data_IF_229943003044
#
_entry.id   IF_229943003044
#
_cell.length_a   1.000
_cell.length_b   1.000
_cell.length_c   1.000
_cell.angle_alpha   90.00
_cell.angle_beta   90.00
_cell.angle_gamma   90.00
#
_symmetry.space_group_name_H-M   'P 1'
#
loop_
_entity.id
_entity.type
_entity.pdbx_description
1 polymer ?
#
# COMPACT_ATOMS: atom_id res chain seq x y z
N UNK A 1 22.06 2.61 12.85
CA UNK A 1 21.02 3.06 13.32
C UNK A 1 19.84 2.68 13.85
N UNK A 2 19.81 1.05 13.49
CA UNK A 2 18.30 0.43 13.51
C UNK A 2 17.70 0.44 15.17
N UNK A 3 16.41 0.40 15.01
CA UNK A 3 15.65 0.55 15.94
C UNK A 3 15.99 1.44 17.56
N UNK A 4 16.49 2.62 17.11
CA UNK A 4 17.58 3.43 17.77
C UNK A 4 16.17 4.15 18.62
N UNK A 5 15.32 4.55 18.31
CA UNK A 5 13.94 4.88 18.91
C UNK A 5 12.87 4.02 19.21
N UNK A 6 13.05 2.72 18.34
CA UNK A 6 11.72 1.83 18.46
C UNK A 6 10.93 1.76 19.85
N UNK A 7 9.64 1.71 19.23
CA UNK A 7 8.59 1.81 20.57
C UNK A 7 8.84 3.13 22.12
N UNK A 8 9.25 4.21 21.51
CA UNK A 8 9.45 5.38 22.23
C UNK A 8 8.29 6.14 22.11
N UNK A 9 7.08 5.52 22.66
CA UNK A 9 5.33 5.60 22.39
C UNK A 9 5.18 7.29 22.98
N UNK A 10 6.29 7.50 24.13
CA UNK A 10 5.67 9.09 24.70
C UNK A 10 6.87 9.97 24.13
N UNK A 11 7.06 9.50 23.20
CA UNK A 11 8.32 10.49 22.73
C UNK A 11 7.38 11.97 21.41
N UNK A 12 7.36 12.83 22.21
CA UNK A 12 6.56 13.93 21.20
C UNK A 12 7.51 15.06 20.30
N UNK A 13 8.28 14.89 20.78
CA UNK A 13 9.82 15.58 19.80
C UNK A 13 11.34 15.26 19.91
N UNK A 14 12.23 15.77 19.32
CA UNK A 14 12.88 15.05 19.21
C UNK A 14 14.11 16.08 18.51
N UNK A 15 15.02 16.35 18.97
CA UNK A 15 16.11 17.13 18.23
C UNK A 15 17.32 16.40 17.71
N UNK A 16 17.62 16.05 16.26
CA UNK A 16 18.45 15.51 15.41
C UNK A 16 19.58 16.02 14.66
N UNK A 17 19.64 17.29 15.11
CA UNK A 17 20.51 18.29 14.74
C UNK A 17 21.90 17.96 14.22
N UNK A 18 22.11 17.36 15.28
CA UNK A 18 23.98 16.41 15.85
C UNK A 18 24.18 15.17 15.16
N UNK A 19 23.09 14.16 14.79
CA UNK A 19 22.60 13.18 14.44
C UNK A 19 23.99 13.02 12.72
N UNK A 20 25.18 12.20 13.29
CA UNK A 20 25.84 12.12 12.11
C UNK A 20 25.18 10.64 11.53
N UNK A 21 24.52 10.50 10.52
CA UNK A 21 24.15 9.54 9.95
C UNK A 21 24.79 8.89 8.61
N UNK A 22 25.89 9.69 8.15
CA UNK A 22 26.79 9.61 7.28
C UNK A 22 27.53 8.16 6.82
N UNK A 23 27.68 7.44 7.74
CA UNK A 23 27.95 5.51 7.73
C UNK A 23 26.94 5.08 8.35
N UNK A 24 25.46 5.50 8.39
CA UNK A 24 24.60 4.30 9.01
C UNK A 24 24.15 3.40 7.27
N UNK A 25 24.27 2.08 7.23
CA UNK A 25 23.81 1.51 6.46
C UNK A 25 22.41 0.63 6.79
N UNK A 26 21.83 0.52 8.31
CA UNK A 26 20.73 -0.18 8.75
C UNK A 26 19.86 1.38 8.91
N UNK A 27 18.57 1.71 9.27
CA UNK A 27 17.61 2.40 9.63
C UNK A 27 16.09 1.97 9.90
N UNK A 28 16.40 0.37 9.84
CA UNK A 28 14.69 0.07 9.68
C UNK A 28 14.59 0.11 11.08
N UNK A 29 13.04 0.34 11.43
CA UNK A 29 12.78 0.07 12.85
C UNK A 29 13.25 1.40 13.58
N UNK A 30 13.94 2.76 12.91
CA UNK A 30 13.99 3.65 13.72
C UNK A 30 13.10 4.69 15.01
N UNK A 31 12.31 4.76 14.17
CA UNK A 31 11.30 5.56 14.97
C UNK A 31 9.76 4.79 15.07
N UNK A 32 10.21 3.40 14.73
CA UNK A 32 8.88 2.43 14.40
C UNK A 32 7.89 2.91 16.23
N UNK A 33 6.98 2.94 16.14
CA UNK A 33 6.19 2.56 17.70
C UNK A 33 6.39 4.32 18.28
N UNK A 34 6.97 5.13 17.59
CA UNK A 34 6.73 6.61 18.10
C UNK A 34 5.52 7.54 18.03
N UNK A 35 4.59 7.28 18.76
CA UNK A 35 3.14 7.03 18.12
C UNK A 35 2.63 8.00 18.98
N UNK A 36 3.39 9.16 19.76
CA UNK A 36 3.59 11.19 19.94
C UNK A 36 3.65 11.58 19.65
N UNK A 37 4.77 11.32 18.34
CA UNK A 37 5.40 12.69 17.60
C UNK A 37 4.61 13.52 17.26
N UNK A 38 4.60 14.68 17.69
CA UNK A 38 4.49 15.98 17.02
C UNK A 38 4.98 16.96 16.40
N UNK A 39 6.40 16.41 15.72
CA UNK A 39 7.07 16.76 14.86
C UNK A 39 8.41 15.85 14.24
N UNK A 40 8.85 15.73 13.29
CA UNK A 40 9.81 15.19 13.08
C UNK A 40 10.89 15.75 12.06
N UNK A 41 11.85 15.86 12.33
CA UNK A 41 12.56 16.80 10.79
C UNK A 41 14.14 15.86 10.99
N UNK A 42 14.04 15.27 9.70
CA UNK A 42 14.96 14.02 8.93
C UNK A 42 15.65 15.19 8.41
N UNK A 43 15.54 16.32 8.06
CA UNK A 43 16.25 16.56 6.66
C UNK A 43 17.62 17.13 6.77
N UNK A 44 18.36 16.57 8.25
CA UNK A 44 19.82 16.32 7.96
C UNK A 44 20.81 14.61 7.70
N UNK A 45 19.31 13.82 7.55
CA UNK A 45 19.98 12.65 7.37
C UNK A 45 20.69 12.64 5.93
N UNK A 46 21.84 12.00 6.19
CA UNK A 46 22.67 11.19 4.92
C UNK A 46 22.06 9.84 4.43
N UNK A 47 21.83 9.36 3.83
CA UNK A 47 21.50 8.41 3.86
C UNK A 47 21.59 7.52 2.45
N UNK A 48 23.08 7.74 1.82
CA UNK A 48 23.60 7.19 0.48
C UNK A 48 23.81 5.72 0.65
N UNK A 49 24.19 5.20 1.98
CA UNK A 49 24.46 3.74 2.16
C UNK A 49 24.03 3.15 2.98
N UNK A 50 22.47 3.52 3.35
CA UNK A 50 21.44 2.59 3.48
C UNK A 50 21.10 2.01 2.72
N UNK A 51 20.87 0.58 3.53
CA UNK A 51 20.08 -0.36 2.42
C UNK A 51 18.81 -0.83 3.04
N UNK A 52 18.41 -0.84 4.18
CA UNK A 52 17.40 -1.27 4.83
C UNK A 52 16.73 0.14 5.29
N UNK A 53 15.55 0.38 5.19
CA UNK A 53 14.64 1.50 5.55
C UNK A 53 13.08 0.61 6.25
N UNK A 54 12.90 -0.31 6.32
CA UNK A 54 11.68 -0.94 6.35
C UNK A 54 11.03 -0.40 7.82
N UNK A 55 10.03 -0.48 7.56
CA UNK A 55 9.51 0.16 9.11
C UNK A 55 10.38 1.14 10.00
N UNK A 56 10.44 2.60 9.43
CA UNK A 56 11.67 3.25 9.66
C UNK A 56 10.89 4.39 10.66
N UNK A 57 9.40 4.45 10.09
CA UNK A 57 8.21 5.67 10.93
C UNK A 57 7.11 4.94 11.10
N UNK A 58 6.79 3.86 11.10
CA UNK A 58 5.80 2.51 11.37
C UNK A 58 4.83 3.29 12.59
N UNK A 59 3.97 3.72 12.36
CA UNK A 59 3.04 4.41 13.37
C UNK A 59 3.57 5.62 13.93
N UNK A 60 4.46 6.19 13.40
CA UNK A 60 5.05 7.72 13.84
C UNK A 60 3.09 8.03 13.75
N UNK A 61 3.44 9.18 15.04
CA UNK A 61 2.06 10.05 14.97
C UNK A 61 0.81 9.73 15.03
N UNK A 62 0.83 8.40 15.15
CA UNK A 62 -0.61 7.39 15.66
C UNK A 62 -1.73 7.92 16.49
N UNK A 63 -1.17 8.28 17.57
CA UNK A 63 -2.44 9.75 18.62
C UNK A 63 -1.54 10.57 18.54
N UNK A 64 -0.82 11.02 17.77
CA UNK A 64 0.35 12.48 18.17
C UNK A 64 -0.40 14.00 16.99
N UNK A 65 0.48 14.78 17.30
CA UNK A 65 0.57 15.53 15.96
C UNK A 65 1.03 15.55 14.99
N UNK A 66 2.13 14.78 14.75
CA UNK A 66 2.48 14.45 13.28
C UNK A 66 1.79 14.54 12.57
N UNK A 67 1.50 15.42 10.93
CA UNK A 67 0.07 16.03 10.25
C UNK A 67 1.35 16.19 8.96
N UNK A 68 2.75 16.31 8.90
CA UNK A 68 3.09 16.30 7.81
C UNK A 68 4.92 15.53 7.88
N UNK A 69 5.43 15.31 7.10
CA UNK A 69 6.48 14.18 7.14
C UNK A 69 7.29 14.18 5.49
N UNK A 70 8.38 15.12 5.51
CA UNK A 70 9.28 15.25 4.31
C UNK A 70 10.17 14.64 4.44
N UNK A 71 10.38 13.01 3.38
CA UNK A 71 11.67 12.70 3.05
C UNK A 71 12.09 13.02 1.86
N UNK A 72 11.90 14.02 0.97
CA UNK A 72 12.54 14.42 -0.30
C UNK A 72 14.44 14.44 -0.09
N UNK A 73 14.66 14.71 0.87
CA UNK A 73 16.24 14.97 1.05
C UNK A 73 16.78 13.37 1.44
N UNK A 74 15.95 12.37 0.89
CA UNK A 74 16.64 10.74 1.75
C UNK A 74 17.01 10.36 0.19
N UNK A 75 17.89 10.50 0.08
CA UNK A 75 19.23 9.34 -0.96
C UNK A 75 18.82 8.10 -0.89
N UNK A 76 18.11 7.15 -1.38
CA UNK A 76 17.76 5.70 -1.32
C UNK A 76 17.76 5.15 -2.17
N UNK A 77 18.82 5.37 -3.00
CA UNK A 77 19.25 4.43 -4.43
C UNK A 77 19.91 3.29 -4.39
N UNK A 78 20.70 3.03 -2.96
CA UNK A 78 20.83 1.44 -2.29
C UNK A 78 20.08 1.01 -1.56
N UNK A 79 18.63 1.16 -1.05
CA UNK A 79 18.31 0.69 -0.39
C UNK A 79 17.10 -0.41 -1.16
N UNK A 80 16.97 -1.69 -0.59
CA UNK A 80 15.98 -2.91 -1.21
C UNK A 80 15.20 -3.18 -0.72
N UNK A 81 14.77 -2.59 0.94
CA UNK A 81 13.57 -3.33 1.87
C UNK A 81 13.07 -1.84 2.28
N UNK A 82 11.44 -1.43 1.94
CA UNK A 82 11.08 -0.11 2.79
C UNK A 82 9.60 -0.42 2.63
N UNK A 83 10.19 -1.81 3.05
CA UNK A 83 8.72 -2.35 3.41
C UNK A 83 8.14 -1.89 5.19
N UNK A 84 6.78 -1.71 4.65
CA UNK A 84 6.32 -0.61 6.13
C UNK A 84 6.42 0.63 6.53
N UNK A 85 7.43 1.00 5.62
CA UNK A 85 8.31 2.50 5.32
C UNK A 85 7.13 3.41 7.12
N UNK A 86 6.28 3.57 6.18
CA UNK A 86 5.40 4.65 6.77
C UNK A 86 3.84 3.82 7.23
N UNK A 87 3.94 2.56 7.72
CA UNK A 87 2.54 1.76 8.01
C UNK A 87 2.53 2.39 9.50
N UNK A 88 0.98 2.44 9.37
CA UNK A 88 -0.02 3.00 10.42
C UNK A 88 0.40 4.20 10.98
N UNK A 89 1.17 5.32 10.05
CA UNK A 89 1.22 7.16 10.32
C UNK A 89 0.06 7.26 10.38
N UNK A 90 -0.93 7.03 10.32
CA UNK A 90 -2.50 7.35 10.45
C UNK A 90 -2.59 8.93 11.07
N UNK A 91 -1.94 9.69 11.69
CA UNK A 91 -1.90 10.99 11.97
C UNK A 91 -2.03 12.18 10.68
N UNK A 92 -0.68 11.36 9.69
CA UNK A 92 -0.37 12.35 8.68
C UNK A 92 -1.12 12.50 7.60
N UNK A 93 -1.80 13.74 7.49
CA UNK A 93 -2.33 14.81 6.30
C UNK A 93 -1.52 14.92 5.12
N UNK A 94 -0.40 14.81 4.85
CA UNK A 94 0.98 15.42 3.93
C UNK A 94 2.15 14.34 4.17
N UNK A 95 2.81 13.67 2.82
CA UNK A 95 3.86 12.87 2.94
C UNK A 95 4.57 13.26 2.05
N UNK A 96 5.99 13.88 1.54
CA UNK A 96 6.58 14.47 0.47
C UNK A 96 7.55 12.96 0.35
N UNK A 97 7.57 11.94 -0.39
CA UNK A 97 8.18 10.97 -0.94
C UNK A 97 9.05 11.53 -2.37
N UNK A 98 9.04 12.54 -3.06
CA UNK A 98 9.58 12.91 -4.44
C UNK A 98 10.70 12.70 -4.48
N UNK A 99 12.37 12.45 -3.88
CA UNK A 99 12.96 12.59 -3.76
C UNK A 99 13.61 11.08 -3.78
N UNK A 100 12.37 10.16 -3.09
CA UNK A 100 12.94 8.70 -2.87
C UNK A 100 13.06 8.28 -4.17
N UNK A 101 14.10 7.54 -4.27
CA UNK A 101 14.75 6.44 -5.78
C UNK A 101 14.40 5.03 -5.29
N UNK A 102 13.98 4.46 -5.69
CA UNK A 102 13.46 2.89 -5.73
C UNK A 102 13.44 1.56 -6.68
N UNK A 103 14.66 1.98 -7.70
CA UNK A 103 15.05 0.98 -8.17
C UNK A 103 15.81 -0.43 -8.02
N UNK A 104 16.33 -0.19 -6.62
CA UNK A 104 17.35 -1.05 -6.29
C UNK A 104 15.50 -2.08 -5.30
N UNK A 105 15.10 -1.15 -5.02
CA UNK A 105 13.92 -1.78 -3.89
C UNK A 105 13.00 -3.04 -4.29
N UNK A 106 13.04 -3.85 -3.85
CA UNK A 106 12.27 -5.23 -3.79
C UNK A 106 11.08 -5.63 -3.48
N UNK A 107 11.09 -4.63 -2.18
CA UNK A 107 9.73 -5.14 -0.79
C UNK A 107 9.51 -3.96 -0.57
N UNK A 108 7.73 -3.73 -1.17
CA UNK A 108 6.86 -2.37 -0.84
C UNK A 108 5.82 -2.62 0.01
N UNK A 109 6.07 -3.92 0.10
CA UNK A 109 4.54 -4.34 1.09
C UNK A 109 4.92 -3.37 2.44
N UNK A 110 3.12 -3.10 2.61
CA UNK A 110 2.62 -2.11 3.66
C UNK A 110 2.97 -0.66 3.51
N UNK A 111 3.58 -0.28 2.74
CA UNK A 111 4.70 0.91 2.73
C UNK A 111 4.10 1.94 2.87
N UNK A 112 2.19 1.82 2.93
CA UNK A 112 1.53 3.20 2.72
C UNK A 112 0.37 2.76 3.69
N UNK A 113 0.42 1.53 4.38
CA UNK A 113 -0.65 0.86 5.12
C UNK A 113 -1.42 1.92 6.08
N UNK A 114 -2.54 1.89 6.57
CA UNK A 114 -2.97 2.64 7.57
C UNK A 114 -2.72 4.26 7.27
N UNK A 115 -2.21 4.76 6.26
CA UNK A 115 -2.00 6.00 6.34
C UNK A 115 -3.16 6.87 6.19
N UNK A 116 -4.31 6.57 7.35
CA UNK A 116 -5.83 6.78 6.57
C UNK A 116 -5.87 8.38 6.96
N UNK A 117 -5.68 9.57 6.65
CA UNK A 117 -5.51 10.41 6.82
C UNK A 117 -4.81 11.38 5.50
N UNK A 118 -4.52 10.59 4.90
CA UNK A 118 -3.74 10.82 3.82
C UNK A 118 -4.77 11.63 2.56
N UNK A 119 -4.55 12.28 2.09
CA UNK A 119 -5.92 12.78 1.07
C UNK A 119 -5.15 12.91 -0.15
N UNK A 120 -3.72 12.93 -0.35
CA UNK A 120 -3.09 13.72 -1.72
C UNK A 120 -1.65 12.13 -1.33
N UNK A 121 -1.12 11.61 -2.19
CA UNK A 121 -0.12 10.89 -2.28
C UNK A 121 0.19 10.64 -3.64
N UNK A 122 1.47 11.52 -3.61
CA UNK A 122 2.03 11.39 -5.22
C UNK A 122 3.23 10.55 -4.97
N UNK A 123 3.07 9.58 -6.14
CA UNK A 123 3.39 8.25 -6.12
C UNK A 123 4.76 8.09 -7.79
N UNK A 124 4.66 9.07 -8.22
CA UNK A 124 5.08 9.72 -9.63
C UNK A 124 6.66 8.98 -9.45
N UNK A 125 7.01 9.46 -8.30
CA UNK A 125 8.67 8.92 -8.10
C UNK A 125 9.21 7.32 -8.30
N UNK A 126 8.37 6.62 -7.78
CA UNK A 126 8.41 5.54 -7.43
C UNK A 126 8.78 4.52 -8.60
N UNK A 127 10.27 3.79 -8.99
CA UNK A 127 10.40 2.92 -9.52
C UNK A 127 10.28 1.65 -9.18
N UNK A 128 9.20 0.79 -9.78
CA UNK A 128 8.95 -0.44 -9.24
C UNK A 128 9.29 -1.87 -10.02
N UNK A 129 10.39 -1.41 -10.86
CA UNK A 129 10.38 -2.34 -11.92
C UNK A 129 11.21 -3.71 -11.30
N UNK A 130 11.64 -3.13 -9.92
CA UNK A 130 11.94 -4.66 -9.23
C UNK A 130 11.73 -5.18 -8.41
N UNK A 131 10.48 -4.59 -8.06
CA UNK A 131 9.47 -4.46 -6.65
C UNK A 131 8.95 -6.57 -6.81
N UNK A 132 9.07 -7.04 -6.16
CA UNK A 132 8.35 -8.44 -5.86
C UNK A 132 7.44 -8.68 -5.32
N UNK A 133 6.97 -7.81 -3.75
CA UNK A 133 5.79 -7.99 -3.26
C UNK A 133 5.62 -6.79 -2.60
N UNK A 134 4.10 -6.65 -3.02
CA UNK A 134 3.49 -5.02 -2.73
C UNK A 134 1.93 -5.01 -2.11
N UNK A 135 2.15 -6.55 -1.41
CA UNK A 135 1.15 -6.73 -0.50
C UNK A 135 0.63 -5.76 0.26
N UNK A 136 -0.55 -4.79 0.43
CA UNK A 136 -0.88 -3.83 1.17
C UNK A 136 -0.29 -2.86 1.79
N UNK A 137 0.26 -2.22 0.46
CA UNK A 137 0.75 -1.15 0.24
C UNK A 137 0.34 0.09 0.21
N UNK A 138 -1.28 0.19 0.01
CA UNK A 138 -2.26 1.14 0.12
C UNK A 138 -3.08 0.96 1.33
N UNK A 139 -3.06 -0.83 1.77
CA UNK A 139 -4.29 -0.24 2.43
C UNK A 139 -4.50 0.40 3.68
N UNK A 140 -6.27 0.64 3.88
CA UNK A 140 -6.50 1.60 4.73
C UNK A 140 -5.85 3.35 4.74
N UNK A 141 -5.79 2.95 3.30
CA UNK A 141 -5.61 4.98 2.92
C UNK A 141 -7.08 5.66 2.69
N UNK A 142 -7.66 5.56 3.58
CA UNK A 142 -9.12 5.97 3.64
C UNK A 142 -9.53 7.01 2.74
N UNK A 143 -8.59 8.03 3.38
CA UNK A 143 -8.98 9.46 2.64
C UNK A 143 -8.56 9.78 1.04
N UNK A 144 -7.76 8.58 0.55
CA UNK A 144 -7.20 8.87 -0.93
C UNK A 144 -8.64 9.11 -1.79
N UNK A 145 -8.33 9.95 -2.21
CA UNK A 145 -9.91 10.00 -3.35
C UNK A 145 -9.15 9.85 -5.05
N UNK A 146 -7.78 9.90 -5.27
CA UNK A 146 -7.05 9.82 -6.37
C UNK A 146 -5.87 9.37 -5.88
N UNK A 147 -5.35 8.19 -6.91
CA UNK A 147 -4.09 7.38 -6.63
C UNK A 147 -3.66 7.03 -8.19
N UNK A 148 -2.75 7.56 -8.81
CA UNK A 148 -2.33 7.43 -10.30
C UNK A 148 -0.80 6.43 -9.87
N UNK A 149 -0.83 5.31 -10.47
CA UNK A 149 -0.31 4.07 -10.28
C UNK A 149 0.03 3.37 -11.70
N UNK A 150 -0.37 4.10 -12.63
CA UNK A 150 -0.24 3.84 -14.18
C UNK A 150 1.24 3.43 -14.68
N UNK A 151 2.04 4.23 -13.90
CA UNK A 151 4.11 4.19 -14.44
C UNK A 151 4.02 2.82 -13.50
N UNK A 152 3.42 1.99 -12.40
CA UNK A 152 4.22 0.98 -11.94
C UNK A 152 4.14 -0.03 -13.14
N UNK A 153 5.36 -0.31 -12.96
CA UNK A 153 6.04 -1.83 -13.62
C UNK A 153 5.81 -3.44 -12.40
N UNK A 154 4.73 -3.62 -12.92
CA UNK A 154 4.40 -4.78 -11.95
C UNK A 154 4.71 -6.28 -12.30
N UNK A 155 5.30 -6.37 -13.57
CA UNK A 155 5.76 -7.67 -13.88
C UNK A 155 6.85 -8.75 -13.17
N UNK A 156 8.04 -8.08 -12.10
CA UNK A 156 8.01 -9.62 -11.56
C UNK A 156 6.98 -9.61 -10.04
N UNK A 157 6.39 -8.52 -9.76
CA UNK A 157 5.19 -8.82 -8.46
C UNK A 157 4.58 -10.46 -8.33
N UNK A 158 5.07 -10.84 -7.48
CA UNK A 158 4.30 -12.26 -6.85
C UNK A 158 2.78 -12.59 -5.98
N UNK A 159 2.59 -11.04 -5.35
CA UNK A 159 1.98 -10.81 -4.11
C UNK A 159 1.13 -9.83 -4.14
N UNK A 160 -0.10 -9.28 -4.73
CA UNK A 160 -0.84 -8.27 -4.26
C UNK A 160 -1.78 -8.22 -3.41
N UNK A 161 -1.77 -9.22 -2.36
CA UNK A 161 -2.73 -8.89 -1.71
C UNK A 161 -3.15 -7.71 -0.97
N UNK A 162 -4.29 -7.15 -0.71
CA UNK A 162 -4.75 -6.11 -0.11
C UNK A 162 -4.22 -4.97 -0.77
N UNK A 163 -3.46 -4.72 -1.29
CA UNK A 163 -2.83 -3.84 -2.42
C UNK A 163 -3.77 -2.57 -1.91
N UNK A 164 -5.02 -2.41 -2.20
CA UNK A 164 -5.86 -1.06 -2.49
C UNK A 164 -6.81 -1.44 -1.33
N UNK A 165 -6.68 -2.41 -0.46
CA UNK A 165 -7.72 -2.74 0.39
C UNK A 165 -8.33 -1.22 1.53
N UNK A 166 -9.50 -1.32 1.46
CA UNK A 166 -9.68 -0.22 2.39
C UNK A 166 -9.83 1.41 2.37
N UNK A 167 -9.12 1.77 0.64
CA UNK A 167 -9.20 2.52 0.29
C UNK A 167 -10.82 3.10 -0.28
N UNK A 168 -11.11 3.71 0.48
CA UNK A 168 -12.76 3.77 0.94
C UNK A 168 -13.22 5.09 0.31
N UNK A 169 -12.58 6.31 -0.01
CA UNK A 169 -12.60 7.40 -0.76
C UNK A 169 -12.36 6.93 -2.17
N UNK A 170 -11.11 6.37 -2.76
CA UNK A 170 -10.94 6.52 -4.09
C UNK A 170 -12.00 6.16 -5.06
N UNK A 171 -12.34 6.82 -5.51
CA UNK A 171 -13.69 6.91 -6.72
C UNK A 171 -13.12 6.42 -8.01
N UNK A 172 -12.08 5.98 -8.53
CA UNK A 172 -11.40 5.11 -9.54
C UNK A 172 -10.17 5.11 -9.44
N UNK A 173 -9.92 3.92 -10.34
CA UNK A 173 -8.03 3.23 -10.30
C UNK A 173 -7.95 2.83 -11.57
N UNK A 174 -6.59 3.12 -12.16
CA UNK A 174 -6.66 2.38 -13.78
C UNK A 174 -5.28 1.72 -13.83
N UNK A 175 -5.55 0.33 -13.63
CA UNK A 175 -4.51 -0.69 -13.30
C UNK A 175 -4.19 -1.53 -14.47
N UNK A 176 -4.51 -0.71 -15.51
CA UNK A 176 -4.76 -1.48 -17.12
C UNK A 176 -3.08 -2.26 -17.42
N UNK A 177 -2.40 -1.28 -16.61
CA UNK A 177 -0.54 -1.02 -16.97
C UNK A 177 -0.11 -1.94 -16.36
N UNK A 178 -1.15 -2.88 -15.39
CA UNK A 178 -0.66 -3.94 -14.61
C UNK A 178 -0.31 -5.33 -15.37
N UNK A 179 1.06 -5.61 -15.03
CA UNK A 179 1.67 -7.60 -15.55
C UNK A 179 1.31 -8.09 -14.14
N UNK A 180 0.19 -8.81 -14.53
CA UNK A 180 0.16 -9.84 -13.14
C UNK A 180 0.19 -11.43 -13.45
N UNK A 181 0.63 -11.37 -15.00
CA UNK A 181 1.33 -12.75 -14.95
C UNK A 181 2.25 -13.82 -14.09
N UNK A 182 2.72 -12.90 -13.18
CA UNK A 182 3.87 -13.50 -11.93
C UNK A 182 2.67 -13.57 -10.20
N UNK A 183 1.34 -13.01 -10.22
CA UNK A 183 1.01 -13.05 -9.48
C UNK A 183 0.26 -14.43 -8.56
N UNK A 184 0.69 -14.91 -7.70
CA UNK A 184 0.09 -15.90 -7.33
C UNK A 184 -1.05 -15.61 -6.38
N UNK A 185 -1.35 -14.44 -5.85
CA UNK A 185 -2.15 -14.10 -4.64
C UNK A 185 -2.81 -12.46 -4.95
N UNK A 186 -3.85 -12.12 -5.04
CA UNK A 186 -4.94 -11.51 -4.51
C UNK A 186 -6.36 -11.27 -4.02
N UNK A 187 -5.54 -11.94 -2.88
CA UNK A 187 -6.12 -11.91 -1.65
C UNK A 187 -6.89 -10.37 -1.10
N UNK A 188 -8.07 -10.10 -1.04
CA UNK A 188 -8.72 -8.91 -0.52
C UNK A 188 -8.17 -7.93 -1.01
N UNK A 189 -7.24 -7.73 -2.23
CA UNK A 189 -6.61 -6.73 -3.20
C UNK A 189 -7.84 -5.35 -3.24
N UNK A 190 -8.77 -5.74 -3.99
CA UNK A 190 -10.14 -4.30 -3.67
C UNK A 190 -10.91 -4.56 -2.45
N UNK A 191 -10.87 -5.10 -1.19
CA UNK A 191 -11.50 -5.39 0.01
C UNK A 191 -12.19 -3.90 0.29
N UNK A 192 -13.24 -3.73 0.41
CA UNK A 192 -13.76 -2.60 1.22
C UNK A 192 -13.59 -0.95 0.64
N UNK A 193 -13.36 -1.05 -1.22
CA UNK A 193 -13.22 -0.16 -1.61
C UNK A 193 -14.66 0.34 -1.69
N UNK A 194 -15.42 1.13 -1.25
CA UNK A 194 -16.95 1.50 -1.02
C UNK A 194 -16.97 3.03 -1.94
N UNK A 195 -15.91 3.54 -2.41
CA UNK A 195 -15.74 4.50 -3.33
C UNK A 195 -16.03 4.65 -5.11
N UNK A 196 -15.11 3.30 -4.87
CA UNK A 196 -15.17 2.37 -6.50
C UNK A 196 -16.79 1.97 -7.08
N UNK A 197 -17.43 2.82 -8.17
CA UNK A 197 -18.34 1.70 -8.55
C UNK A 197 -17.96 1.15 -9.72
N UNK A 198 -16.95 1.27 -10.26
CA UNK A 198 -16.55 0.05 -10.98
C UNK A 198 -15.27 -0.18 -11.17
N UNK A 199 -14.61 -1.29 -11.48
CA UNK A 199 -13.50 -1.55 -12.43
C UNK A 199 -12.81 -2.30 -13.36
N UNK A 200 -12.21 -2.05 -14.36
CA UNK A 200 -11.56 -2.61 -15.55
C UNK A 200 -10.67 -3.25 -15.39
N UNK A 201 -10.42 -4.50 -15.38
CA UNK A 201 -9.64 -5.49 -14.69
C UNK A 201 -9.68 -6.95 -15.92
N UNK A 202 -10.37 -6.37 -17.06
CA UNK A 202 -10.28 -7.08 -18.36
C UNK A 202 -8.42 -7.42 -19.10
N UNK A 203 -7.43 -6.78 -18.58
CA UNK A 203 -5.93 -6.96 -18.87
C UNK A 203 -5.50 -8.27 -17.86
N UNK A 204 -5.99 -8.41 -16.81
CA UNK A 204 -5.10 -9.33 -15.68
C UNK A 204 -5.01 -11.00 -16.50
N UNK A 205 -4.01 -11.24 -15.94
CA UNK A 205 -3.97 -12.56 -16.18
C UNK A 205 -3.45 -13.61 -14.80
N UNK A 206 -4.63 -13.79 -14.74
CA UNK A 206 -4.69 -14.98 -13.34
C UNK A 206 -4.46 -15.88 -13.37
N UNK A 207 -3.85 -16.72 -14.68
CA UNK A 207 -3.39 -17.80 -14.92
C UNK A 207 -2.38 -18.51 -13.84
N UNK A 208 -1.85 -17.73 -13.04
CA UNK A 208 -0.90 -18.32 -11.85
C UNK A 208 -1.47 -18.07 -10.28
N UNK A 209 -2.92 -17.17 -10.05
CA UNK A 209 -3.70 -17.00 -9.21
C UNK A 209 -3.94 -18.20 -8.81
N UNK A 210 -3.76 -18.44 -6.83
CA UNK A 210 -4.34 -19.28 -6.19
C UNK A 210 -4.87 -19.40 -4.89
N UNK A 211 -5.18 -17.79 -4.88
CA UNK A 211 -5.90 -16.67 -3.49
C UNK A 211 -6.67 -15.50 -4.34
N UNK A 212 -7.81 -15.53 -4.37
CA UNK A 212 -8.70 -14.89 -4.44
C UNK A 212 -9.66 -14.41 -3.14
N UNK A 213 -9.32 -15.00 -2.08
CA UNK A 213 -9.52 -14.70 -0.48
C UNK A 213 -10.72 -13.21 -0.14
N UNK A 214 -11.81 -12.99 -0.54
CA UNK A 214 -12.04 -11.38 -0.28
C UNK A 214 -12.08 -10.32 -1.29
N UNK A 215 -11.31 -10.92 -2.32
CA UNK A 215 -10.58 -9.63 -3.30
C UNK A 215 -11.71 -8.86 -3.77
N UNK A 216 -13.38 -8.90 -3.57
CA UNK A 216 -13.63 -7.57 -3.60
C UNK A 216 -14.85 -7.52 -2.74
N UNK A 217 -14.32 -8.07 -1.27
CA UNK A 217 -15.37 -8.08 -0.30
C UNK A 217 -15.93 -7.14 0.53
N UNK A 218 -16.95 -6.76 0.75
CA UNK A 218 -17.57 -5.13 1.27
C UNK A 218 -18.14 -5.32 2.42
N UNK A 219 -17.35 -5.13 3.75
CA UNK A 219 -17.64 -5.18 4.87
C UNK A 219 -18.40 -4.44 5.63
N UNK A 220 -18.76 -2.97 4.55
CA UNK A 220 -19.38 -2.15 5.27
C UNK A 220 -20.81 -2.11 5.69
N UNK A 221 -21.00 -1.90 6.87
CA UNK A 221 -21.43 -2.26 8.00
C UNK A 221 -23.00 -0.94 8.24
N UNK A 222 -21.70 -0.04 7.46
CA UNK A 222 -22.93 1.34 7.70
C UNK A 222 -23.79 1.58 7.37
N UNK A 223 -25.06 2.27 8.28
CA UNK A 223 -26.72 2.19 8.23
C UNK A 223 -26.70 3.48 7.45
N UNK A 224 -25.68 4.36 6.86
CA UNK A 224 -25.91 5.66 5.68
C UNK A 224 -25.89 5.25 4.62
N UNK A 225 -25.35 4.40 4.11
CA UNK A 225 -25.64 3.97 2.59
C UNK A 225 -24.55 4.82 1.78
N UNK A 226 -23.86 5.40 2.29
CA UNK A 226 -22.61 5.79 1.95
C UNK A 226 -21.66 5.09 1.41
N UNK A 227 -21.45 4.72 0.10
CA UNK A 227 -20.30 3.62 -0.49
C UNK A 227 -20.53 2.02 -0.12
N UNK A 228 -21.31 1.85 -1.17
CA UNK A 228 -22.08 0.60 -1.69
C UNK A 228 -20.91 -0.20 -2.75
N UNK A 229 -19.92 0.13 -2.87
CA UNK A 229 -18.90 -0.69 -3.33
C UNK A 229 -18.97 -0.96 -5.06
N UNK A 230 -18.61 -1.99 -5.29
CA UNK A 230 -18.83 -2.32 -7.13
C UNK A 230 -19.93 -1.83 -7.11
N UNK A 231 -20.74 -1.41 -8.53
CA UNK A 231 -22.01 -1.91 -9.56
C UNK A 231 -21.34 -2.83 -10.11
N UNK A 232 -20.45 -2.81 -11.12
CA UNK A 232 -20.11 -3.56 -12.26
C UNK A 232 -18.08 -3.77 -12.29
N UNK A 233 -17.86 -4.97 -12.12
CA UNK A 233 -17.26 -5.32 -12.24
C UNK A 233 -16.39 -6.30 -13.69
N UNK A 234 -15.56 -5.73 -14.83
CA UNK A 234 -15.17 -6.53 -15.66
C UNK A 234 -14.06 -7.31 -15.25
N UNK A 235 -14.36 -8.61 -15.43
CA UNK A 235 -13.42 -9.83 -15.03
C UNK A 235 -13.07 -10.84 -16.11
N UNK A 236 -13.39 -10.29 -17.86
CA UNK A 236 -13.35 -10.57 -18.46
C UNK A 236 -11.60 -11.72 -18.91
N UNK A 237 -10.71 -11.05 -18.22
CA UNK A 237 -9.68 -11.69 -18.32
C UNK A 237 -9.33 -12.58 -17.60
N UNK A 238 -10.09 -12.99 -16.53
CA UNK A 238 -9.85 -13.83 -15.38
C UNK A 238 -9.87 -15.10 -16.04
N UNK A 239 -8.71 -16.12 -15.64
CA UNK A 239 -8.11 -17.37 -15.92
C UNK A 239 -8.83 -17.68 -14.39
N UNK A 240 -9.22 -18.86 -13.63
CA UNK A 240 -9.40 -19.38 -12.23
C UNK A 240 -8.99 -20.64 -12.38
N UNK A 241 -8.31 -21.32 -13.35
CA UNK A 241 -8.22 -22.96 -13.36
C UNK A 241 -7.15 -23.23 -12.18
N UNK A 242 -6.16 -22.71 -11.43
CA UNK A 242 -5.58 -22.77 -10.35
C UNK A 242 -6.19 -21.85 -9.15
N UNK A 243 -7.33 -21.46 -9.14
CA UNK A 243 -7.64 -20.86 -7.86
C UNK A 243 -8.02 -22.33 -6.82
N UNK A 244 -7.55 -22.23 -5.36
CA UNK A 244 -8.07 -22.99 -4.74
C UNK A 244 -8.80 -22.43 -3.53
N UNK A 245 -9.07 -20.67 -3.30
CA UNK A 245 -9.67 -20.02 -2.35
C UNK A 245 -9.99 -18.80 -2.91
N UNK A 246 -11.47 -18.95 -2.96
CA UNK A 246 -12.28 -17.63 -3.53
C UNK A 246 -13.20 -17.72 -2.31
N UNK A 247 -13.03 -17.81 -1.05
CA UNK A 247 -13.92 -17.58 0.19
C UNK A 247 -14.39 -15.96 0.04
N UNK A 248 -15.53 -15.68 0.38
CA UNK A 248 -16.19 -13.99 0.37
C UNK A 248 -15.87 -13.40 -0.74
N UNK A 249 -15.38 -13.47 -2.03
CA UNK A 249 -14.86 -13.24 -3.40
C UNK A 249 -15.52 -11.55 -3.37
N UNK A 250 -16.96 -12.46 -3.48
CA UNK A 250 -18.15 -11.21 -3.88
C UNK A 250 -18.95 -10.76 -2.64
N UNK A 251 -18.63 -11.50 -1.47
CA UNK A 251 -19.68 -10.95 -0.04
C UNK A 251 -19.46 -9.33 0.52
N UNK A 252 -21.10 -8.66 0.25
CA UNK A 252 -21.15 -7.58 0.74
C UNK A 252 -21.16 -6.66 -0.48
N UNK A 253 -21.45 -6.90 -1.62
CA UNK A 253 -21.48 -6.26 -2.65
C UNK A 253 -23.24 -5.84 -2.80
N UNK A 254 -23.34 -5.25 -2.56
CA UNK A 254 -25.50 -5.00 -2.11
C UNK A 254 -25.49 -3.77 -3.32
N UNK A 255 -24.88 -3.72 -4.27
CA UNK A 255 -25.27 -2.54 -5.27
C UNK A 255 -24.51 -3.59 -6.42
N UNK A 256 -24.23 -4.68 -6.74
CA UNK A 256 -23.33 -5.07 -7.64
C UNK A 256 -25.21 -5.57 -8.56
N UNK A 257 -25.03 -5.41 -9.69
CA UNK A 257 -26.03 -5.31 -10.41
C UNK A 257 -25.73 -6.53 -11.71
N UNK A 258 -24.92 -6.51 -12.25
CA UNK A 258 -24.01 -7.61 -13.21
C UNK A 258 -23.01 -7.78 -12.45
N UNK A 259 -22.82 -9.64 -13.13
CA UNK A 259 -21.48 -10.18 -12.63
C UNK A 259 -21.55 -11.06 -13.49
N UNK A 260 -20.50 -10.91 -14.81
CA UNK A 260 -20.19 -12.10 -16.03
C UNK A 260 -19.00 -13.10 -15.30
N UNK A 261 -19.59 -14.67 -14.66
CA UNK A 261 -18.77 -14.93 -14.41
C UNK A 261 -18.50 -16.58 -15.07
N UNK A 262 -18.57 -16.74 -16.55
CA UNK A 262 -18.93 -17.46 -17.56
C UNK A 262 -17.36 -18.02 -17.41
N UNK A 263 -16.46 -17.33 -17.34
CA UNK A 263 -14.99 -17.62 -17.82
C UNK A 263 -14.45 -18.36 -16.40
N UNK A 264 -15.34 -19.01 -15.32
CA UNK A 264 -14.43 -18.69 -13.97
C UNK A 264 -14.64 -20.86 -14.13
N UNK A 265 -13.46 -21.43 -13.63
CA UNK A 265 -13.56 -22.70 -13.39
C UNK A 265 -13.02 -22.85 -12.02
N UNK A 266 -14.07 -23.15 -11.45
CA UNK A 266 -14.22 -23.67 -10.22
C UNK A 266 -13.59 -25.23 -9.04
N UNK A 267 -12.93 -25.85 -10.45
CA UNK A 267 -13.00 -27.42 -10.11
C UNK A 267 -11.82 -27.76 -8.84
N UNK A 268 -11.33 -26.27 -8.79
CA UNK A 268 -10.36 -26.71 -7.80
C UNK A 268 -10.43 -25.82 -6.78
N UNK A 269 -11.71 -25.35 -6.17
CA UNK A 269 -12.49 -24.55 -5.06
C UNK A 269 -12.21 -25.02 -3.90
#
# INVERSE_FOLDING_TARGET
>A
MRRMFDECRQLKTIDLNKFDTSKVTDMSYMFNGCYKLDSLDVSGFTTDHVNNMSRMFSGCGYTGGLKSLDVSAFHTGSVTDMSGMFDGCSGLTSLNVSGIRTENVSNMARMFMSCEKLTDLDVTSLDTSNVTNMSYMFDGCKMITDLDVTHFNTAKVTDMSGMFSGCSKLASLDVRSFDTVQVTSMSAMFSNCAGMDTIDLSSFDTCNVTNMVNMFYSGVTDSTGDGEGFKRLNLSGFDTGKVTRMTNMFSGLKNLTDLDLSGFDTANV
#
